data_IF_111956328086
#
_entry.id   IF_111956328086
#
_cell.length_a   1.000
_cell.length_b   1.000
_cell.length_c   1.000
_cell.angle_alpha   90.00
_cell.angle_beta   90.00
_cell.angle_gamma   90.00
#
_symmetry.space_group_name_H-M   'P 1'
#
loop_
_entity.id
_entity.type
_entity.pdbx_description
1 polymer ?
#
# COMPACT_ATOMS: atom_id res chain seq x y z
N UNK A 1 -7.88 9.97 -9.20
CA UNK A 1 -7.93 9.05 -10.78
C UNK A 1 -8.33 7.57 -10.25
N UNK A 2 -9.34 6.75 -11.19
CA UNK A 2 -9.65 5.43 -10.71
C UNK A 2 -9.71 4.53 -12.03
N UNK A 3 -8.98 3.53 -12.22
CA UNK A 3 -8.39 2.68 -13.15
C UNK A 3 -9.74 2.36 -13.73
N UNK A 4 -10.14 1.37 -15.32
CA UNK A 4 -10.70 0.86 -15.63
C UNK A 4 -11.07 -0.43 -15.04
N UNK A 5 -12.46 -0.70 -14.44
CA UNK A 5 -12.92 -1.64 -13.85
C UNK A 5 -13.19 -1.66 -12.48
N UNK A 6 -12.63 -0.42 -11.61
CA UNK A 6 -12.62 -0.06 -10.27
C UNK A 6 -13.15 1.03 -10.12
N UNK A 7 -14.27 0.93 -8.75
CA UNK A 7 -15.37 2.04 -8.19
C UNK A 7 -16.36 1.68 -9.51
N UNK A 8 -16.48 0.72 -9.99
CA UNK A 8 -17.85 0.18 -10.62
C UNK A 8 -18.80 -1.05 -9.94
N UNK A 9 -18.72 -1.86 -10.79
CA UNK A 9 -18.73 -3.35 -10.55
C UNK A 9 -17.53 -4.48 -10.06
N UNK A 10 -17.37 -5.68 -9.37
CA UNK A 10 -16.65 -6.36 -9.46
C UNK A 10 -16.52 -7.07 -10.88
N UNK A 11 -17.79 -7.28 -11.60
CA UNK A 11 -17.52 -7.64 -13.35
C UNK A 11 -16.78 -6.99 -14.03
N UNK A 12 -16.89 -6.03 -13.74
CA UNK A 12 -15.90 -5.05 -14.99
C UNK A 12 -14.32 -5.38 -14.72
N UNK A 13 -13.83 -5.85 -13.67
CA UNK A 13 -12.68 -6.05 -13.89
C UNK A 13 -12.66 -7.55 -14.66
N UNK A 14 -13.38 -8.50 -15.38
CA UNK A 14 -13.26 -9.52 -15.55
C UNK A 14 -13.00 -9.46 -17.12
N UNK A 15 -12.71 -8.07 -17.76
CA UNK A 15 -12.25 -7.78 -19.45
C UNK A 15 -11.44 -6.59 -19.11
N UNK A 16 -10.72 -6.40 -17.77
CA UNK A 16 -9.61 -5.26 -18.33
C UNK A 16 -8.42 -5.89 -18.58
N UNK A 17 -7.42 -4.96 -19.33
CA UNK A 17 -6.40 -5.07 -19.19
C UNK A 17 -4.84 -4.13 -18.41
N UNK A 18 -3.94 -4.41 -18.19
CA UNK A 18 -2.79 -3.95 -17.17
C UNK A 18 -2.33 -2.67 -18.19
N UNK A 19 -2.08 -2.93 -20.07
CA UNK A 19 -2.25 -1.69 -21.04
C UNK A 19 -3.42 -0.52 -21.08
N UNK A 20 -4.82 -0.96 -20.35
CA UNK A 20 -5.52 -0.24 -20.13
C UNK A 20 -5.47 1.21 -18.86
N UNK A 21 -4.75 0.42 -17.94
CA UNK A 21 -4.51 0.72 -16.86
C UNK A 21 -2.70 1.76 -16.77
N UNK A 22 -2.13 1.27 -18.15
CA UNK A 22 -1.20 2.49 -18.28
C UNK A 22 -1.51 3.18 -18.64
N UNK A 23 -2.60 3.13 -20.42
CA UNK A 23 -2.73 4.05 -20.93
C UNK A 23 -3.92 5.51 -20.34
N UNK A 24 -4.59 4.90 -19.14
CA UNK A 24 -4.88 5.96 -18.30
C UNK A 24 -3.70 6.61 -17.27
N UNK A 25 -3.26 5.94 -16.81
CA UNK A 25 -1.76 6.21 -15.82
C UNK A 25 -1.21 7.75 -17.01
N UNK A 26 -1.27 6.71 -18.26
CA UNK A 26 -0.27 8.08 -19.31
C UNK A 26 -0.83 9.08 -19.55
N UNK A 27 -2.49 9.25 -20.14
CA UNK A 27 -2.45 10.17 -20.54
C UNK A 27 -3.26 10.86 -18.74
N UNK A 28 -2.94 10.77 -17.79
CA UNK A 28 -3.57 11.27 -16.51
C UNK A 28 -2.39 12.06 -15.90
N UNK A 29 -1.15 11.67 -16.34
CA UNK A 29 0.25 11.82 -16.20
C UNK A 29 0.86 13.03 -17.04
N UNK A 30 0.21 13.03 -18.26
CA UNK A 30 0.43 14.09 -19.18
C UNK A 30 -0.60 15.37 -18.63
N UNK A 31 -1.42 15.03 -18.91
CA UNK A 31 -2.51 15.99 -18.26
C UNK A 31 -1.85 16.83 -16.88
N UNK A 32 -1.25 16.18 -16.03
CA UNK A 32 -1.11 17.09 -15.12
C UNK A 32 0.34 17.73 -15.44
N UNK A 33 1.23 17.05 -16.36
CA UNK A 33 2.80 17.62 -16.67
C UNK A 33 2.63 19.40 -17.51
N UNK A 34 1.13 18.98 -18.09
CA UNK A 34 1.12 20.13 -19.12
C UNK A 34 -0.30 21.39 -18.14
N UNK A 35 -0.57 20.81 -17.19
CA UNK A 35 -1.49 21.82 -16.51
C UNK A 35 -0.38 22.27 -14.96
N UNK A 36 0.80 21.95 -14.79
CA UNK A 36 1.62 22.63 -13.43
C UNK A 36 3.35 23.18 -14.23
N UNK A 37 3.49 24.14 -13.80
CA UNK A 37 4.85 25.15 -13.97
C UNK A 37 6.12 24.17 -13.37
N UNK A 38 6.01 23.13 -12.34
CA UNK A 38 6.71 22.36 -11.32
C UNK A 38 6.78 21.38 -11.66
N UNK A 39 7.82 20.92 -10.72
CA UNK A 39 7.94 18.86 -11.00
C UNK A 39 6.91 18.82 -10.47
N UNK A 40 6.42 17.50 -11.21
CA UNK A 40 5.73 16.29 -11.12
C UNK A 40 5.97 15.24 -10.22
N UNK A 41 5.26 14.75 -9.13
CA UNK A 41 5.82 13.50 -8.44
C UNK A 41 4.14 12.81 -8.95
N UNK A 42 4.25 11.58 -8.71
CA UNK A 42 3.60 10.20 -9.27
C UNK A 42 3.38 9.28 -7.97
N UNK A 43 2.30 9.17 -7.37
CA UNK A 43 2.06 8.56 -6.09
C UNK A 43 1.20 7.19 -6.41
N UNK A 44 1.33 6.25 -5.82
CA UNK A 44 0.91 5.22 -6.51
C UNK A 44 1.00 4.24 -4.61
N UNK A 45 -0.19 3.25 -4.51
CA UNK A 45 -0.19 2.19 -3.84
C UNK A 45 -0.39 0.92 -4.41
N UNK A 46 0.58 -0.16 -3.92
CA UNK A 46 0.48 -1.42 -4.37
C UNK A 46 0.40 -1.56 -6.25
N UNK A 47 -0.57 -2.03 -7.27
CA UNK A 47 -0.39 -2.09 -8.11
C UNK A 47 -0.01 -0.72 -8.93
N UNK A 48 -0.81 0.16 -8.41
CA UNK A 48 -0.46 1.83 -8.76
C UNK A 48 1.04 2.31 -8.58
N UNK A 49 1.65 1.77 -7.75
CA UNK A 49 2.88 1.89 -7.58
C UNK A 49 3.64 1.09 -8.53
N UNK A 50 3.11 -0.01 -9.07
CA UNK A 50 3.86 -0.21 -10.45
C UNK A 50 3.39 0.46 -11.70
N UNK A 51 2.50 0.68 -11.23
CA UNK A 51 2.04 1.90 -12.77
C UNK A 51 2.94 3.17 -12.93
N UNK A 52 3.01 3.78 -12.09
CA UNK A 52 3.49 5.12 -11.67
C UNK A 52 5.19 4.98 -12.22
N UNK A 53 6.13 3.55 -11.39
CA UNK A 53 6.99 3.80 -11.60
C UNK A 53 7.31 3.19 -13.20
N UNK A 54 6.16 2.60 -13.99
CA UNK A 54 6.63 2.16 -15.03
C UNK A 54 7.15 3.22 -16.19
N UNK A 55 5.85 4.24 -15.54
CA UNK A 55 5.25 5.75 -16.63
C UNK A 55 6.61 6.28 -16.21
N UNK A 56 7.12 6.86 -14.63
CA UNK A 56 8.37 7.30 -14.45
C UNK A 56 9.92 7.29 -15.12
N UNK A 57 10.00 5.39 -15.30
CA UNK A 57 11.04 5.15 -15.85
C UNK A 57 11.13 5.31 -17.95
N UNK A 58 10.22 5.57 -18.47
CA UNK A 58 9.83 6.17 -19.74
C UNK A 58 9.83 7.54 -19.73
N UNK A 59 9.72 8.40 -18.96
CA UNK A 59 9.62 9.94 -18.69
C UNK A 59 10.66 10.63 -17.68
N UNK A 60 11.72 11.01 -18.30
CA UNK A 60 12.87 11.69 -17.44
C UNK A 60 12.00 13.08 -17.07
N UNK A 61 11.10 13.64 -16.66
CA UNK A 61 10.30 14.70 -16.40
C UNK A 61 9.88 14.82 -15.25
N UNK A 62 9.11 13.47 -14.97
CA UNK A 62 8.76 12.89 -13.22
C UNK A 62 9.86 13.18 -12.67
N UNK A 63 9.78 14.44 -11.77
CA UNK A 63 11.02 14.35 -10.98
C UNK A 63 10.83 13.32 -9.37
N UNK A 64 9.51 12.67 -9.08
CA UNK A 64 9.87 11.94 -8.13
C UNK A 64 8.81 10.49 -7.76
N UNK A 65 9.20 9.83 -7.03
CA UNK A 65 7.94 8.44 -6.79
C UNK A 65 7.09 8.88 -5.07
N UNK A 66 6.33 8.65 -4.68
CA UNK A 66 5.89 8.09 -3.44
C UNK A 66 5.21 6.60 -3.41
N UNK A 67 5.89 5.74 -2.83
CA UNK A 67 5.65 4.31 -3.32
C UNK A 67 4.79 4.13 -1.80
N UNK A 68 3.23 3.39 -1.64
CA UNK A 68 3.25 2.99 -0.93
C UNK A 68 2.48 1.11 -0.64
N UNK A 69 3.69 0.80 -0.21
CA UNK A 69 3.51 -0.95 -0.35
C UNK A 69 3.49 -1.43 -1.89
N UNK A 70 4.12 -0.90 -2.58
CA UNK A 70 4.15 -1.25 -3.62
C UNK A 70 4.36 -2.62 -4.50
N UNK A 71 3.62 -2.76 -5.32
CA UNK A 71 3.14 -4.01 -5.99
C UNK A 71 3.87 -4.83 -6.52
N UNK A 72 5.41 -5.28 -6.26
CA UNK A 72 6.63 -5.32 -7.72
C UNK A 72 6.81 -6.85 -7.38
N UNK A 73 6.74 -7.20 -6.48
CA UNK A 73 6.41 -8.98 -6.13
C UNK A 73 5.82 -9.17 -5.02
N UNK A 74 4.86 -10.15 -5.23
CA UNK A 74 3.76 -10.83 -4.29
C UNK A 74 4.62 -12.21 -3.61
N UNK A 75 3.96 -12.62 -2.35
CA UNK A 75 4.29 -14.12 -2.31
C UNK A 75 3.92 -15.31 -3.01
N UNK A 76 4.67 -16.53 -2.82
CA UNK A 76 5.21 -17.34 -3.68
C UNK A 76 3.53 -17.60 -4.52
N UNK A 77 3.53 -18.43 -5.53
CA UNK A 77 3.05 -18.65 -6.48
C UNK A 77 1.61 -17.75 -7.34
N UNK A 78 2.35 -16.67 -7.43
CA UNK A 78 1.90 -15.41 -8.10
C UNK A 78 1.70 -15.58 -9.49
N UNK A 79 2.64 -16.55 -9.96
CA UNK A 79 2.92 -16.98 -11.66
C UNK A 79 1.99 -17.71 -12.52
N UNK A 80 0.90 -18.20 -11.47
CA UNK A 80 -0.10 -19.03 -11.28
C UNK A 80 -1.43 -18.31 -11.83
N UNK A 81 -1.47 -17.12 -11.42
CA UNK A 81 -2.77 -16.44 -11.43
C UNK A 81 -3.22 -16.15 -13.00
N UNK A 82 -2.27 -16.10 -13.81
CA UNK A 82 -2.56 -15.75 -15.26
C UNK A 82 -3.32 -17.13 -15.90
N UNK A 83 -2.72 -18.25 -15.66
CA UNK A 83 -3.40 -19.63 -16.34
C UNK A 83 -4.63 -19.57 -15.33
N UNK A 84 -4.84 -19.66 -13.83
CA UNK A 84 -5.95 -19.44 -13.22
C UNK A 84 -6.75 -18.76 -13.79
N UNK A 85 -6.40 -17.98 -14.21
CA UNK A 85 -7.44 -16.96 -14.63
C UNK A 85 -8.63 -17.28 -16.26
N UNK A 86 -7.90 -17.94 -16.76
CA UNK A 86 -8.44 -18.20 -17.71
C UNK A 86 -9.30 -19.80 -17.73
N UNK A 87 -9.34 -19.91 -16.48
CA UNK A 87 -9.78 -21.44 -15.90
C UNK A 87 -11.20 -20.94 -15.36
N UNK A 88 -10.88 -20.23 -14.15
CA UNK A 88 -12.35 -19.84 -13.60
C UNK A 88 -12.03 -18.04 -12.62
N UNK A 89 -13.04 -17.71 -13.58
CA UNK A 89 -13.20 -16.41 -13.79
C UNK A 89 -13.02 -15.41 -11.96
N UNK A 90 -13.51 -16.26 -11.24
CA UNK A 90 -13.97 -15.99 -10.21
C UNK A 90 -12.70 -16.95 -8.98
N UNK A 91 -11.56 -16.12 -8.14
CA UNK A 91 -10.95 -16.53 -7.22
C UNK A 91 -12.23 -16.53 -6.12
N UNK A 92 -13.00 -15.59 -5.60
CA UNK A 92 -14.02 -15.11 -4.88
C UNK A 92 -15.26 -15.22 -5.80
N UNK A 93 -16.10 -15.62 -5.82
CA UNK A 93 -16.94 -15.62 -6.59
C UNK A 93 -18.46 -14.63 -6.31
N UNK A 94 -19.37 -14.14 -7.17
CA UNK A 94 -20.64 -13.37 -6.42
C UNK A 94 -21.37 -14.27 -5.49
N UNK A 95 -21.39 -15.69 -5.47
CA UNK A 95 -22.10 -16.16 -4.81
C UNK A 95 -21.58 -17.31 -3.90
N UNK A 96 -20.43 -17.18 -3.34
CA UNK A 96 -19.75 -17.12 -2.32
C UNK A 96 -20.12 -16.36 -1.19
N UNK A 97 -20.21 -16.73 -0.07
CA UNK A 97 -20.60 -15.78 1.24
C UNK A 97 -19.58 -14.86 1.33
N UNK A 98 -19.96 -14.15 0.69
CA UNK A 98 -18.84 -12.65 0.85
C UNK A 98 -19.72 -11.59 1.30
N UNK A 99 -19.98 -12.04 2.89
CA UNK A 99 -20.69 -11.11 3.09
C UNK A 99 -19.46 -9.57 3.87
N UNK A 100 -20.50 -8.36 2.99
CA UNK A 100 -20.00 -6.95 2.84
C UNK A 100 -19.11 -6.45 1.83
N UNK A 101 -19.80 -6.21 0.96
CA UNK A 101 -19.14 -5.42 -0.18
C UNK A 101 -18.75 -4.17 0.54
N UNK A 102 -17.88 -3.59 0.35
CA UNK A 102 -17.30 -1.99 0.87
C UNK A 102 -17.50 -1.41 -0.03
N UNK A 103 -18.18 -0.47 0.46
CA UNK A 103 -18.80 1.24 -0.97
C UNK A 103 -17.24 1.49 -1.53
N UNK A 104 -16.04 1.14 -1.41
CA UNK A 104 -15.01 1.67 -1.73
C UNK A 104 -13.80 0.83 -2.09
N UNK A 105 -14.28 -0.90 -1.81
CA UNK A 105 -13.55 -2.16 -2.37
C UNK A 105 -14.63 -3.12 -2.83
N UNK A 106 -14.11 -4.03 -3.64
CA UNK A 106 -14.69 -5.37 -4.39
C UNK A 106 -14.07 -6.17 -3.15
N UNK A 107 -14.94 -6.67 -2.85
CA UNK A 107 -14.60 -8.25 -1.64
C UNK A 107 -14.61 -9.74 -2.49
N UNK A 108 -15.26 -9.49 -3.94
CA UNK A 108 -14.81 -10.23 -5.07
C UNK A 108 -14.08 -10.04 -5.62
N UNK A 109 -12.85 -10.90 -5.87
CA UNK A 109 -11.70 -11.25 -6.63
C UNK A 109 -11.27 -11.93 -7.71
N UNK A 110 -12.16 -11.20 -9.52
CA UNK A 110 -12.03 -11.53 -10.28
C UNK A 110 -10.19 -11.83 -10.94
N UNK A 111 -10.53 -12.94 -11.19
CA UNK A 111 -8.81 -14.15 -11.16
C UNK A 111 -8.17 -13.28 -12.41
N UNK A 112 -9.10 -12.57 -13.50
CA UNK A 112 -7.88 -11.23 -14.19
C UNK A 112 -7.69 -10.37 -13.69
N UNK A 113 -8.43 -9.76 -12.86
CA UNK A 113 -7.84 -8.69 -11.31
C UNK A 113 -5.57 -9.42 -10.92
N UNK A 114 -5.71 -10.48 -10.84
CA UNK A 114 -4.72 -10.78 -10.44
C UNK A 114 -3.80 -11.18 -11.44
N UNK A 115 -4.52 -11.64 -13.50
CA UNK A 115 -2.88 -12.15 -13.52
C UNK A 115 -2.69 -10.38 -14.48
N UNK A 116 -3.40 -9.36 -14.54
CA UNK A 116 -3.06 -7.89 -14.85
C UNK A 116 -2.53 -7.43 -13.61
N UNK A 117 -2.56 -7.51 -12.23
CA UNK A 117 -1.54 -7.49 -11.21
C UNK A 117 -0.13 -7.69 -11.53
N UNK A 118 -0.52 -9.27 -11.85
CA UNK A 118 1.32 -9.72 -12.04
C UNK A 118 1.73 -9.26 -13.03
N UNK A 119 0.88 -9.10 -14.67
CA UNK A 119 1.68 -8.86 -15.56
C UNK A 119 2.37 -6.96 -14.81
N UNK A 120 1.74 -6.22 -14.11
CA UNK A 120 2.28 -4.95 -13.75
C UNK A 120 3.44 -5.39 -13.11
N UNK A 121 3.24 -6.33 -11.99
CA UNK A 121 4.31 -6.80 -11.28
C UNK A 121 5.63 -7.02 -12.12
N UNK A 122 5.23 -7.64 -12.75
CA UNK A 122 6.82 -8.11 -13.83
C UNK A 122 7.10 -7.38 -14.53
N UNK A 123 6.48 -6.45 -15.28
CA UNK A 123 7.34 -5.04 -16.13
C UNK A 123 7.54 -4.46 -14.59
N UNK A 124 7.29 -4.21 -13.46
CA UNK A 124 8.46 -3.30 -12.61
C UNK A 124 9.49 -4.32 -12.31
N UNK A 125 9.32 -5.07 -11.61
CA UNK A 125 10.76 -5.69 -11.87
C UNK A 125 11.40 -6.17 -13.00
N UNK A 126 10.75 -6.36 -14.22
CA UNK A 126 12.43 -5.89 -15.40
C UNK A 126 12.58 -4.19 -15.29
N UNK A 127 11.94 -3.19 -15.21
CA UNK A 127 12.41 -1.90 -14.77
C UNK A 127 13.56 -1.61 -14.06
N UNK A 128 13.19 -2.30 -12.49
CA UNK A 128 13.72 -2.50 -11.49
C UNK A 128 15.64 -2.94 -11.44
N UNK A 129 15.76 -4.13 -13.01
CA UNK A 129 17.35 -4.51 -13.47
C UNK A 129 18.17 -3.21 -13.68
N UNK A 130 17.62 -1.77 -13.39
CA UNK A 130 18.37 -0.52 -13.72
C UNK A 130 17.78 -0.14 -12.16
N UNK A 131 18.59 1.05 -11.86
CA UNK A 131 18.53 2.23 -11.01
C UNK A 131 17.64 2.70 -11.32
N UNK A 132 17.02 3.53 -10.25
CA UNK A 132 16.28 4.83 -10.54
C UNK A 132 17.08 5.98 -9.77
N UNK A 133 17.32 7.10 -10.45
CA UNK A 133 18.41 7.85 -9.42
C UNK A 133 17.27 9.44 -9.17
N UNK A 134 16.20 9.55 -9.47
CA UNK A 134 15.36 10.96 -8.50
C UNK A 134 15.03 9.86 -7.35
N UNK A 135 14.92 11.12 -6.33
CA UNK A 135 14.23 10.72 -4.95
C UNK A 135 12.65 9.97 -5.53
N UNK A 136 12.80 9.30 -4.62
CA UNK A 136 11.50 7.55 -3.86
C UNK A 136 11.47 8.04 -2.70
N UNK A 137 9.96 8.40 -2.25
CA UNK A 137 9.60 8.11 -1.02
C UNK A 137 8.61 6.70 -1.07
N UNK A 138 9.21 5.94 -0.06
CA UNK A 138 8.50 4.15 0.45
C UNK A 138 8.27 4.17 1.69
N UNK A 139 6.98 3.10 1.52
CA UNK A 139 6.63 2.75 2.83
C UNK A 139 5.83 1.46 2.61
N UNK A 140 6.80 0.58 3.46
CA UNK A 140 6.18 -0.56 3.97
C UNK A 140 5.90 -1.12 5.31
N UNK A 141 4.61 -2.06 5.42
CA UNK A 141 4.96 -2.60 6.42
C UNK A 141 5.30 -4.35 6.21
N UNK A 142 6.44 -4.68 7.55
CA UNK A 142 6.91 -5.92 7.59
C UNK A 142 5.98 -7.06 7.24
N UNK A 143 4.97 -6.98 7.77
CA UNK A 143 4.49 -8.13 8.36
C UNK A 143 3.00 -8.44 6.80
N UNK A 144 3.09 -7.54 6.02
CA UNK A 144 2.40 -7.23 4.65
C UNK A 144 2.35 -8.86 4.15
N UNK A 145 0.80 -9.31 4.02
CA UNK A 145 0.58 -10.66 3.78
C UNK A 145 0.93 -10.40 2.09
N UNK A 146 0.74 -9.70 1.40
CA UNK A 146 0.23 -9.61 -0.24
C UNK A 146 1.70 -9.79 -0.49
N UNK A 147 2.92 -9.07 0.20
CA UNK A 147 3.96 -8.57 -0.49
C UNK A 147 5.50 -9.68 -0.02
N UNK A 148 6.16 -9.64 -0.88
CA UNK A 148 7.49 -10.03 -0.85
C UNK A 148 8.71 -8.48 0.21
N UNK A 149 8.37 -8.26 1.25
CA UNK A 149 8.78 -7.11 1.88
C UNK A 149 10.42 -7.04 1.89
N UNK A 150 11.09 -8.22 1.90
CA UNK A 150 12.08 -8.78 1.81
C UNK A 150 12.97 -8.11 0.31
N UNK A 151 12.49 -8.04 -0.30
CA UNK A 151 12.61 -8.60 -1.60
C UNK A 151 12.13 -6.85 -1.88
N UNK A 152 11.40 -5.72 -1.56
CA UNK A 152 10.77 -4.72 -1.18
C UNK A 152 12.13 -3.79 -0.50
N UNK A 153 12.81 -4.29 0.50
CA UNK A 153 13.90 -3.80 0.99
C UNK A 153 14.81 -4.22 0.51
N UNK A 154 15.51 -4.78 -0.36
CA UNK A 154 16.60 -5.09 -1.28
C UNK A 154 16.11 -4.47 -2.12
N UNK A 155 15.34 -4.01 -3.50
CA UNK A 155 15.00 -2.87 -4.39
C UNK A 155 15.35 -1.57 -3.93
N UNK A 156 14.86 -1.25 -2.60
CA UNK A 156 15.02 0.40 -1.93
C UNK A 156 16.91 0.95 -2.10
N UNK A 157 17.28 -0.80 -1.47
CA UNK A 157 18.98 -0.12 -1.39
C UNK A 157 19.55 -0.16 -2.20
N UNK A 158 18.93 -1.01 -3.48
CA UNK A 158 19.88 -1.06 -4.39
C UNK A 158 19.92 -0.63 -5.48
N UNK A 159 18.55 0.02 -5.61
CA UNK A 159 17.67 0.31 -7.54
C UNK A 159 17.47 1.84 -7.12
N UNK A 160 16.92 2.30 -5.98
CA UNK A 160 16.42 3.56 -5.70
C UNK A 160 17.63 4.08 -5.33
N UNK A 161 18.49 5.26 -6.21
CA UNK A 161 20.05 5.75 -5.80
C UNK A 161 20.04 6.97 -4.70
N UNK A 162 19.42 7.95 -5.34
CA UNK A 162 18.99 9.22 -4.58
C UNK A 162 19.27 9.44 -3.31
N UNK A 163 19.78 9.99 -3.17
CA UNK A 163 20.28 10.12 -1.57
C UNK A 163 19.35 10.59 -0.93
N UNK A 164 18.45 11.87 -1.15
CA UNK A 164 17.39 12.07 -0.80
C UNK A 164 16.26 11.04 -0.15
N UNK A 165 16.16 9.62 -1.22
CA UNK A 165 15.30 8.73 -0.89
C UNK A 165 15.16 8.32 0.62
N UNK A 166 13.70 8.39 0.85
CA UNK A 166 13.58 8.06 1.87
C UNK A 166 12.68 6.48 1.79
N UNK A 167 13.41 5.46 2.72
CA UNK A 167 11.80 4.42 3.26
C UNK A 167 11.22 4.14 4.26
N UNK A 168 10.35 4.19 4.81
CA UNK A 168 9.63 4.01 5.83
C UNK A 168 9.17 2.00 6.26
N UNK A 169 9.99 1.67 7.31
CA UNK A 169 9.85 0.32 7.08
C UNK A 169 8.94 0.14 8.77
N UNK A 170 7.38 -0.33 8.85
CA UNK A 170 6.90 -0.37 10.06
C UNK A 170 7.19 -1.71 10.21
N UNK A 171 8.02 -1.85 11.38
CA UNK A 171 8.15 -3.42 12.18
C UNK A 171 9.43 -3.50 12.88
N UNK A 172 9.47 -4.45 12.89
CA UNK A 172 11.64 -4.54 13.83
C UNK A 172 12.47 -4.67 12.12
N UNK A 173 13.64 -4.02 12.99
CA UNK A 173 14.15 -3.83 11.93
C UNK A 173 15.35 -4.60 11.27
N UNK A 174 14.99 -5.06 9.87
CA UNK A 174 15.41 -6.23 9.40
C UNK A 174 16.73 -6.90 9.41
N UNK A 175 16.98 -7.82 9.42
CA UNK A 175 18.59 -8.19 9.22
C UNK A 175 19.45 -7.67 8.42
N UNK A 176 18.72 -7.66 7.32
CA UNK A 176 19.18 -7.83 5.58
C UNK A 176 19.35 -5.88 5.66
N UNK A 177 19.42 -5.06 6.48
CA UNK A 177 19.58 -3.42 6.19
C UNK A 177 20.50 -3.37 6.76
N UNK A 178 21.04 -2.42 5.42
CA UNK A 178 22.83 -2.05 5.40
C UNK A 178 22.49 -0.49 5.27
N UNK A 179 21.25 -0.19 4.47
CA UNK A 179 21.31 1.73 4.12
C UNK A 179 19.94 2.09 5.76
N UNK A 180 21.15 2.28 6.74
CA UNK A 180 20.93 3.03 7.96
C UNK A 180 20.70 4.21 7.81
N UNK A 181 20.98 4.70 6.62
CA UNK A 181 21.07 6.62 6.50
C UNK A 181 19.11 6.99 6.06
N UNK A 182 18.94 5.91 4.93
CA UNK A 182 17.86 6.51 4.41
C UNK A 182 16.47 5.56 4.75
N UNK A 183 16.60 4.28 5.76
CA UNK A 183 15.58 3.80 5.88
C UNK A 183 15.29 3.81 7.31
N UNK A 184 13.61 4.19 7.56
CA UNK A 184 13.41 4.90 8.89
C UNK A 184 12.76 3.91 9.44
N UNK A 185 12.90 3.28 10.60
CA UNK A 185 11.95 1.85 11.31
C UNK A 185 11.18 2.75 12.34
N UNK A 186 10.08 2.17 12.18
CA UNK A 186 9.22 2.66 13.19
C UNK A 186 8.08 0.61 13.66
N UNK A 187 8.04 0.88 15.06
CA UNK A 187 6.81 -0.40 15.30
C UNK A 187 5.72 -0.25 14.81
N UNK A 188 5.49 -1.46 14.95
CA UNK A 188 4.17 -1.64 13.97
C UNK A 188 3.22 -2.39 15.11
N UNK A 189 3.53 -2.74 16.26
CA UNK A 189 2.64 -3.15 17.22
C UNK A 189 2.43 -2.13 18.35
N UNK A 190 1.34 -1.48 18.39
CA UNK A 190 1.13 -0.46 18.99
C UNK A 190 -0.42 -0.73 19.90
N UNK A 191 -0.10 -1.26 21.19
CA UNK A 191 -1.23 -1.25 22.08
C UNK A 191 -1.68 -0.72 22.44
N UNK A 192 -1.32 0.85 22.24
CA UNK A 192 -2.34 1.99 22.56
C UNK A 192 -3.63 2.19 21.68
N UNK A 193 -3.02 1.84 20.65
CA UNK A 193 -4.25 1.66 18.95
C UNK A 193 -4.66 -0.05 19.42
N UNK A 194 -4.61 -0.92 20.00
CA UNK A 194 -5.09 -2.10 19.68
C UNK A 194 -4.17 -2.27 18.81
N UNK A 195 -3.18 -2.30 17.98
CA UNK A 195 -2.70 -2.55 16.88
C UNK A 195 -1.70 -4.21 17.31
N UNK A 196 -1.96 -5.49 16.80
CA UNK A 196 -0.84 -6.22 16.71
C UNK A 196 -0.08 -6.09 15.80
N UNK A 197 -0.25 -6.07 14.52
CA UNK A 197 0.76 -5.40 13.47
C UNK A 197 0.47 -4.48 12.25
N UNK A 198 1.23 -3.59 11.56
CA UNK A 198 0.76 -3.41 10.61
C UNK A 198 0.24 -4.25 9.76
N UNK A 199 -0.52 -3.31 8.42
CA UNK A 199 -1.76 -4.49 7.42
C UNK A 199 -0.80 -3.51 5.86
N UNK A 200 -1.11 -4.02 5.05
CA UNK A 200 -1.00 -3.73 3.52
C UNK A 200 -1.84 -2.43 3.37
N UNK A 201 -3.40 -2.19 4.21
CA UNK A 201 -4.03 -1.41 4.04
C UNK A 201 -3.87 -0.27 4.79
N UNK A 202 -3.00 -0.48 5.89
CA UNK A 202 -2.88 0.41 7.36
C UNK A 202 -2.12 1.40 6.93
N UNK A 203 -1.51 1.62 5.95
CA UNK A 203 -0.23 2.86 5.71
C UNK A 203 -1.04 4.12 5.41
N UNK A 204 -2.09 4.26 4.91
CA UNK A 204 -2.79 5.04 3.77
C UNK A 204 -3.16 6.48 4.28
N UNK A 205 -4.44 6.10 5.35
CA UNK A 205 -4.96 6.88 6.34
C UNK A 205 -4.41 7.40 7.66
N UNK A 206 -5.13 8.96 8.00
CA UNK A 206 -5.10 8.93 9.28
C UNK A 206 -5.56 8.25 10.24
N UNK A 207 -5.59 8.58 11.77
CA UNK A 207 -6.07 7.71 12.17
C UNK A 207 -7.61 8.50 12.72
N UNK A 208 -7.83 10.01 12.18
CA UNK A 208 -8.70 10.68 11.99
C UNK A 208 -9.76 10.45 10.83
N UNK A 209 -9.64 9.39 9.95
CA UNK A 209 -10.57 9.43 9.13
C UNK A 209 -11.61 9.08 9.54
N UNK A 210 -12.60 9.62 8.86
CA UNK A 210 -14.30 9.19 9.10
C UNK A 210 -14.87 7.52 8.47
N UNK A 211 -13.89 7.10 7.72
CA UNK A 211 -14.25 5.91 7.10
C UNK A 211 -13.37 4.87 7.74
N UNK A 212 -11.64 5.04 7.72
CA UNK A 212 -11.13 3.82 7.65
C UNK A 212 -10.32 4.40 8.99
N UNK A 213 -10.39 5.26 9.89
CA UNK A 213 -9.64 5.77 11.06
C UNK A 213 -9.97 4.84 12.30
N UNK A 214 -9.14 5.36 12.91
CA UNK A 214 -9.43 4.30 14.48
C UNK A 214 -11.36 4.43 14.86
N UNK A 215 -12.22 5.16 14.82
CA UNK A 215 -13.64 5.17 14.75
C UNK A 215 -13.98 5.32 13.24
N UNK A 216 -13.39 5.20 12.78
CA UNK A 216 -13.96 5.11 11.29
C UNK A 216 -15.23 4.13 11.27
N UNK A 217 -16.14 4.46 10.42
CA UNK A 217 -17.47 3.82 9.96
C UNK A 217 -17.71 2.79 9.15
N UNK A 218 -16.05 1.92 8.69
CA UNK A 218 -15.82 0.92 7.60
C UNK A 218 -14.98 0.13 8.55
N UNK A 219 -15.80 -0.76 8.93
CA UNK A 219 -15.10 -1.63 9.91
C UNK A 219 -14.53 -3.06 8.80
N UNK A 220 -13.38 -3.96 8.68
CA UNK A 220 -13.37 -4.97 7.89
C UNK A 220 -13.24 -6.39 8.69
N UNK A 221 -14.21 -6.79 9.25
CA UNK A 221 -14.32 -7.78 10.39
C UNK A 221 -13.37 -8.87 9.64
N UNK A 222 -13.87 -9.32 8.44
CA UNK A 222 -13.23 -10.54 7.64
C UNK A 222 -12.40 -10.38 7.34
N UNK A 223 -11.03 -11.20 8.21
CA UNK A 223 -9.83 -10.73 8.46
C UNK A 223 -9.00 -11.73 8.51
N UNK A 224 -9.37 -13.01 8.06
CA UNK A 224 -8.87 -14.46 7.25
C UNK A 224 -8.69 -15.41 8.87
N UNK A 225 -9.76 -14.93 9.87
CA UNK A 225 -9.90 -15.57 11.11
C UNK A 225 -10.82 -16.33 10.93
N UNK A 226 -11.10 -17.37 11.97
CA UNK A 226 -12.69 -18.14 12.31
C UNK A 226 -13.97 -17.23 12.25
N UNK A 227 -14.83 -18.00 11.48
CA UNK A 227 -16.15 -17.12 11.46
C UNK A 227 -16.81 -16.80 12.84
N UNK A 228 -16.68 -17.56 13.86
CA UNK A 228 -17.19 -17.22 14.91
C UNK A 228 -16.51 -15.88 15.42
N UNK A 229 -14.88 -15.36 15.38
CA UNK A 229 -14.54 -14.43 15.36
C UNK A 229 -14.63 -13.32 14.87
N UNK A 230 -15.31 -13.93 13.37
CA UNK A 230 -15.82 -12.52 12.28
C UNK A 230 -16.60 -12.33 12.69
N UNK A 231 -17.91 -12.74 13.40
CA UNK A 231 -19.11 -12.65 13.91
C UNK A 231 -19.33 -11.66 15.17
N UNK A 232 -18.25 -12.09 16.17
CA UNK A 232 -17.85 -10.93 17.03
C UNK A 232 -17.74 -9.79 16.81
N UNK A 233 -16.78 -9.39 15.96
CA UNK A 233 -16.63 -8.07 15.64
C UNK A 233 -17.45 -7.43 14.71
N UNK A 234 -18.26 -7.90 13.44
CA UNK A 234 -19.54 -7.24 13.62
C UNK A 234 -20.88 -7.19 14.31
N UNK A 235 -20.92 -7.49 15.02
CA UNK A 235 -21.37 -8.02 16.81
C UNK A 235 -20.98 -6.59 17.71
N UNK A 236 -19.88 -5.65 16.93
CA UNK A 236 -19.39 -4.49 17.84
C UNK A 236 -18.71 -4.86 19.13
N UNK A 237 -17.88 -6.00 19.15
CA UNK A 237 -17.46 -6.84 20.16
C UNK A 237 -15.66 -5.90 20.00
N UNK A 238 -15.08 -5.70 21.25
CA UNK A 238 -13.94 -4.33 21.22
C UNK A 238 -12.73 -5.19 20.45
N UNK A 239 -12.05 -4.84 19.07
CA UNK A 239 -11.49 -5.23 18.54
C UNK A 239 -9.84 -4.65 18.24
N UNK A 240 -8.97 -5.90 18.16
CA UNK A 240 -7.29 -5.04 17.57
C UNK A 240 -7.49 -5.10 16.13
N UNK A 241 -6.68 -4.40 16.09
CA UNK A 241 -5.89 -4.63 14.11
C UNK A 241 -5.25 -4.74 14.07
N UNK A 242 -5.15 -5.82 13.07
CA UNK A 242 -3.50 -6.38 12.26
C UNK A 242 -3.67 -6.38 10.90
N UNK A 243 -2.81 -7.21 10.12
CA UNK A 243 -2.83 -7.55 8.35
C UNK A 243 -3.83 -9.05 8.15
N UNK A 244 -4.50 -9.46 7.20
CA UNK A 244 -4.69 -10.59 7.09
C UNK A 244 -3.97 -11.90 7.69
N UNK A 245 -4.82 -12.56 8.50
CA UNK A 245 -4.95 -14.14 8.68
C UNK A 245 -3.77 -14.09 10.15
N UNK A 246 -3.74 -12.50 10.10
CA UNK A 246 -2.81 -12.62 11.86
C UNK A 246 -3.82 -13.08 13.03
N UNK A 247 -3.63 -14.05 14.17
CA UNK A 247 -4.67 -14.56 15.16
C UNK A 247 -3.75 -14.71 16.04
N UNK A 248 -4.27 -13.87 17.20
CA UNK A 248 -3.89 -14.03 18.90
C UNK A 248 -4.70 -14.34 19.65
N UNK A 249 -4.54 -15.57 20.42
CA UNK A 249 -5.37 -15.32 21.25
C UNK A 249 -5.86 -14.96 22.36
N UNK A 250 -7.47 -14.74 22.41
CA UNK A 250 -8.27 -13.81 23.64
C UNK A 250 -8.39 -12.32 22.45
N UNK A 251 -8.38 -12.37 21.22
CA UNK A 251 -7.99 -11.12 20.58
C UNK A 251 -8.80 -11.34 19.15
N UNK A 252 -10.33 -10.58 19.29
CA UNK A 252 -10.57 -10.46 17.95
C UNK A 252 -10.35 -8.80 16.62
N UNK A 253 -10.14 -9.90 15.62
CA UNK A 253 -8.83 -9.08 14.77
C UNK A 253 -10.23 -8.64 13.40
N UNK A 254 -10.08 -6.70 13.74
CA UNK A 254 -10.36 -6.16 12.07
C UNK A 254 -8.78 -5.99 11.36
N UNK A 255 -9.36 -5.94 10.10
CA UNK A 255 -7.95 -5.51 9.04
C UNK A 255 -7.43 -3.88 9.45
N UNK A 256 -6.71 -3.36 9.65
CA UNK A 256 -5.67 -2.14 10.17
C UNK A 256 -6.07 -1.23 8.73
N UNK A 257 -6.57 -0.28 8.90
CA UNK A 257 -7.04 0.90 7.97
C UNK A 257 -6.61 1.91 7.88
N UNK A 258 -5.73 2.15 9.36
CA UNK A 258 -5.06 3.71 9.24
C UNK A 258 -3.67 3.59 9.65
N UNK A 259 -3.24 5.26 9.67
CA UNK A 259 -1.54 4.87 10.81
C UNK A 259 -1.69 5.92 11.84
N UNK A 260 -1.25 5.41 12.62
CA UNK A 260 -0.91 5.93 13.81
C UNK A 260 0.46 7.20 13.81
N UNK A 261 1.01 6.75 12.73
CA UNK A 261 2.74 7.70 12.19
C UNK A 261 2.15 8.40 11.19
N UNK A 262 0.50 8.73 10.55
CA UNK A 262 0.45 9.46 9.79
C UNK A 262 0.81 10.61 9.66
N UNK A 263 0.85 11.48 10.38
CA UNK A 263 1.73 13.21 10.43
C UNK A 263 3.16 12.69 10.36
N UNK A 264 3.81 12.21 11.31
CA UNK A 264 5.16 11.99 11.11
C UNK A 264 5.78 11.03 9.43
N UNK A 265 5.13 10.32 9.09
CA UNK A 265 5.52 9.50 7.53
C UNK A 265 5.13 10.65 6.63
N UNK A 266 3.96 11.97 6.49
CA UNK A 266 3.71 12.64 5.55
C UNK A 266 4.98 13.59 5.75
N UNK A 267 5.52 14.15 7.13
CA UNK A 267 6.41 14.84 6.86
C UNK A 267 8.01 14.67 6.47
N UNK A 268 7.68 12.97 6.95
CA UNK A 268 9.29 12.43 6.13
C UNK A 268 8.64 12.29 4.54
N UNK A 269 8.16 12.17 3.98
CA UNK A 269 7.47 12.20 2.54
C UNK A 269 7.81 13.54 2.26
N UNK A 270 7.51 14.73 2.53
CA UNK A 270 7.52 15.72 1.87
C UNK A 270 8.97 16.59 2.33
N UNK A 271 9.71 15.60 3.52
CA UNK A 271 11.56 15.75 3.41
C UNK A 271 12.03 15.42 2.47
N UNK A 272 11.63 14.27 1.96
CA UNK A 272 12.31 13.28 0.77
C UNK A 272 12.19 13.84 -0.51
N UNK A 273 11.11 15.11 -0.49
CA UNK A 273 11.68 15.87 -2.03
C UNK A 273 11.78 17.45 -1.42
N UNK A 274 11.53 17.87 -0.42
CA UNK A 274 12.32 19.08 0.12
C UNK A 274 12.94 20.12 -0.14
N UNK A 275 14.45 19.30 -0.84
CA UNK A 275 15.52 19.90 -0.57
C UNK A 275 16.35 21.31 -1.62
N UNK A 276 15.03 21.85 -2.09
CA UNK A 276 15.11 23.04 -3.10
C UNK A 276 14.25 24.36 -2.48
N UNK A 277 12.57 23.89 -1.75
CA UNK A 277 12.23 25.22 -0.63
C UNK A 277 12.30 25.42 0.99
N UNK A 278 13.46 26.31 1.19
CA UNK A 278 13.18 26.93 2.41
C UNK A 278 11.94 27.19 3.47
N UNK A 279 11.48 26.14 3.66
CA UNK A 279 10.60 26.05 4.76
C UNK A 279 10.58 25.11 6.09
N UNK A 280 10.97 26.23 7.61
CA UNK A 280 11.17 25.12 8.23
C UNK A 280 9.63 24.65 8.76
N UNK A 281 9.72 23.53 8.95
CA UNK A 281 8.71 22.81 9.29
C UNK A 281 9.16 22.34 10.64
N UNK A 282 8.36 23.05 11.47
CA UNK A 282 8.13 22.62 13.11
C UNK A 282 7.55 21.61 13.44
N UNK A 283 8.19 20.37 13.65
CA UNK A 283 7.54 19.38 14.15
C UNK A 283 6.95 19.64 15.83
N UNK A 284 5.51 19.70 15.86
CA UNK A 284 5.15 19.57 17.70
C UNK A 284 5.98 18.14 17.99
N UNK A 285 6.30 18.16 19.51
CA UNK A 285 7.24 17.47 20.14
C UNK A 285 5.61 17.02 20.84
N UNK A 286 5.41 15.65 20.77
CA UNK A 286 4.37 14.86 21.64
C UNK A 286 4.64 14.97 23.21
N UNK A 287 3.55 15.53 23.52
CA UNK A 287 4.09 16.03 25.48
C UNK A 287 3.99 14.54 25.62
N UNK A 288 4.96 14.01 26.51
CA UNK A 288 4.72 12.48 26.98
C UNK A 288 3.53 13.49 28.56
N UNK A 289 2.59 12.97 28.83
CA UNK A 289 1.30 13.25 30.06
C UNK A 289 2.25 12.47 30.99
N UNK A 290 2.96 13.57 32.34
CA UNK A 290 3.30 13.00 33.52
C UNK A 290 2.21 12.44 34.08
N UNK A 291 2.78 11.12 35.12
CA UNK A 291 1.63 10.87 36.44
C UNK A 291 1.85 11.74 36.95
N UNK A 292 0.53 12.50 37.89
CA UNK A 292 0.38 12.59 39.10
C UNK A 292 -1.04 12.92 39.28
#
# INVERSE_FOLDING_TARGET
MLLPGHGTRPADLLAVSAQQWRELVQEQARVLEDDVDGPVYLGGFSTGANLVLDYAYAHPSIAGLVLFSPGFKSMPFDWVAPVAARIRPWIVGPGDPVRDQTPVRYLNVPTNGFAQFYHTSTNARRLLSRTYDKPVFMAVAQHDSVLDTAYLLDVFQRRFTHPDSRLIWYGAAPRELADTRRVLVRGDSLPAYRISQFSHMGLLFSPSNALYGEGGRLRICHNGQAERVTRACLQGEAVWYSDWGYREPGKVHARLTFNPYFDWQTSVLIGTFGSNHGANIDVPSVNSGRRE
#
